data_IF_378609023125
#
_entry.id   IF_378609023125
#
_cell.length_a   1.000
_cell.length_b   1.000
_cell.length_c   1.000
_cell.angle_alpha   90.00
_cell.angle_beta   90.00
_cell.angle_gamma   90.00
#
_symmetry.space_group_name_H-M   'P 1'
#
loop_
_entity.id
_entity.type
_entity.pdbx_description
1 polymer ?
#
# COMPACT_ATOMS: atom_id res chain seq x y z
N UNK A 1 5.22 -29.43 -15.91
CA UNK A 1 5.23 -28.46 -17.33
C UNK A 1 6.25 -27.11 -16.45
N UNK A 2 7.34 -27.21 -17.35
CA UNK A 2 8.38 -26.10 -16.91
C UNK A 2 8.44 -24.57 -17.55
N UNK A 3 8.78 -23.86 -16.90
CA UNK A 3 8.26 -22.46 -16.95
C UNK A 3 8.84 -21.73 -17.45
N UNK A 4 8.60 -21.11 -18.70
CA UNK A 4 9.29 -20.05 -20.43
C UNK A 4 10.43 -19.17 -19.97
N UNK A 5 11.34 -18.91 -19.23
CA UNK A 5 12.47 -17.94 -19.01
C UNK A 5 13.92 -18.62 -18.47
N UNK A 6 14.22 -19.63 -19.22
CA UNK A 6 15.70 -20.38 -19.22
C UNK A 6 16.15 -20.42 -20.70
N UNK A 7 17.09 -19.67 -20.47
CA UNK A 7 18.24 -19.73 -22.06
C UNK A 7 19.18 -19.68 -21.25
N UNK A 8 20.15 -20.73 -21.03
CA UNK A 8 21.37 -21.13 -20.92
C UNK A 8 21.80 -21.68 -22.33
N UNK A 9 23.09 -21.05 -23.34
CA UNK A 9 24.18 -21.96 -23.43
C UNK A 9 25.46 -20.86 -23.84
N UNK A 10 26.52 -21.26 -23.48
CA UNK A 10 27.39 -20.90 -23.66
C UNK A 10 28.73 -21.07 -24.55
N UNK A 11 29.64 -20.51 -25.45
CA UNK A 11 31.21 -21.20 -25.28
C UNK A 11 31.57 -20.66 -26.76
N UNK A 12 32.70 -19.80 -26.55
CA UNK A 12 34.01 -19.46 -27.27
C UNK A 12 34.78 -19.58 -28.52
N UNK A 13 35.56 -18.71 -28.68
CA UNK A 13 36.50 -18.94 -29.97
C UNK A 13 37.59 -17.84 -29.23
N UNK A 14 38.58 -18.39 -29.40
CA UNK A 14 40.00 -17.73 -29.29
C UNK A 14 40.96 -17.66 -30.22
N UNK A 15 41.86 -16.65 -30.29
CA UNK A 15 43.05 -16.04 -30.77
C UNK A 15 43.06 -15.38 -32.22
N UNK A 16 43.72 -14.05 -31.87
CA UNK A 16 45.18 -13.88 -32.55
C UNK A 16 45.36 -12.39 -32.56
N UNK A 17 46.92 -12.15 -32.20
CA UNK A 17 47.30 -10.68 -31.65
C UNK A 17 48.32 -10.55 -33.17
N UNK A 18 48.08 -9.50 -34.06
CA UNK A 18 49.76 -8.70 -33.69
C UNK A 18 49.59 -7.32 -33.42
N UNK A 19 50.75 -6.75 -32.51
CA UNK A 19 51.05 -5.48 -32.26
C UNK A 19 52.21 -5.25 -33.53
N UNK A 20 52.59 -4.26 -33.73
CA UNK A 20 53.16 -3.12 -33.30
C UNK A 20 52.89 -1.73 -33.86
N UNK A 21 52.15 -0.08 -33.52
CA UNK A 21 53.15 0.74 -33.77
C UNK A 21 52.47 2.11 -33.77
N UNK A 22 52.82 3.07 -32.68
CA UNK A 22 52.67 4.62 -32.84
C UNK A 22 51.85 4.97 -32.69
N UNK A 23 52.17 6.04 -31.37
CA UNK A 23 52.09 6.87 -30.70
C UNK A 23 50.87 8.29 -31.21
N UNK A 24 49.84 8.70 -30.29
CA UNK A 24 50.15 10.42 -30.47
C UNK A 24 48.58 10.52 -29.12
N UNK A 25 49.20 11.18 -28.39
CA UNK A 25 48.24 12.12 -27.84
C UNK A 25 47.13 12.52 -26.80
N UNK A 26 47.20 12.57 -25.77
CA UNK A 26 45.76 13.19 -24.71
C UNK A 26 45.12 12.74 -23.90
N UNK A 27 45.53 12.62 -22.39
CA UNK A 27 45.01 12.01 -21.63
C UNK A 27 43.91 12.84 -21.09
N UNK A 28 42.83 12.83 -21.31
CA UNK A 28 41.58 13.80 -20.81
C UNK A 28 41.45 12.71 -19.27
N UNK A 29 41.58 12.97 -18.25
CA UNK A 29 41.36 12.29 -16.67
C UNK A 29 39.75 12.67 -16.60
N UNK A 30 39.50 11.71 -16.83
CA UNK A 30 37.44 11.48 -16.57
C UNK A 30 37.53 11.56 -15.15
N UNK A 31 37.00 13.01 -14.25
CA UNK A 31 36.80 13.00 -13.17
C UNK A 31 36.10 11.71 -12.63
N UNK A 32 35.93 10.97 -11.38
CA UNK A 32 35.60 10.12 -10.87
C UNK A 32 33.95 10.55 -10.79
N UNK A 33 33.20 9.83 -10.95
CA UNK A 33 31.62 9.63 -10.90
C UNK A 33 31.66 9.68 -9.44
N UNK A 34 31.27 10.05 -8.50
CA UNK A 34 30.89 9.94 -7.11
C UNK A 34 29.70 9.02 -7.32
N UNK A 35 30.05 7.57 -6.82
CA UNK A 35 29.36 6.38 -6.36
C UNK A 35 28.40 7.08 -5.03
N UNK A 36 26.86 6.99 -5.55
CA UNK A 36 25.61 7.25 -4.61
C UNK A 36 26.40 6.44 -3.57
N UNK A 37 26.78 6.77 -2.22
CA UNK A 37 27.31 6.72 -1.16
C UNK A 37 25.64 6.15 -0.61
N UNK A 38 25.03 4.69 -0.56
CA UNK A 38 23.85 4.63 0.28
C UNK A 38 24.65 4.17 1.72
N UNK A 39 23.35 4.87 2.53
CA UNK A 39 23.85 4.99 4.27
C UNK A 39 22.58 3.83 4.78
N UNK A 40 22.71 2.72 4.98
CA UNK A 40 21.38 2.21 5.84
C UNK A 40 22.01 3.14 7.60
N UNK A 41 20.45 4.15 7.69
CA UNK A 41 20.36 4.54 8.81
C UNK A 41 19.33 4.13 9.64
N UNK A 42 19.82 2.89 10.26
CA UNK A 42 19.08 2.11 11.27
C UNK A 42 18.17 3.62 12.72
N UNK A 43 17.40 3.67 12.91
CA UNK A 43 17.33 4.58 14.25
C UNK A 43 17.95 3.61 15.32
N UNK A 44 18.17 4.92 15.97
CA UNK A 44 19.23 4.54 17.14
C UNK A 44 18.37 3.95 18.10
N UNK A 45 17.36 3.90 18.33
CA UNK A 45 16.41 3.51 19.27
C UNK A 45 14.69 2.94 18.69
N UNK A 46 13.75 2.37 19.37
CA UNK A 46 12.89 2.16 19.54
C UNK A 46 12.18 3.20 18.82
N UNK A 47 11.41 3.25 17.61
CA UNK A 47 10.66 4.41 16.59
C UNK A 47 9.40 4.16 17.55
N UNK A 48 8.64 5.39 17.99
CA UNK A 48 6.86 5.77 18.16
C UNK A 48 6.20 4.41 17.06
N UNK A 49 7.00 4.33 15.98
CA UNK A 49 5.86 3.80 15.63
C UNK A 49 6.12 2.00 15.71
N UNK A 50 7.41 1.49 16.08
CA UNK A 50 7.66 0.23 16.39
C UNK A 50 7.18 -0.20 18.09
N UNK A 51 6.76 0.71 19.01
CA UNK A 51 6.54 1.05 20.20
C UNK A 51 4.99 0.49 19.59
N UNK A 52 4.05 1.25 18.91
CA UNK A 52 2.98 1.31 18.37
C UNK A 52 2.43 -0.26 18.11
N UNK A 53 2.78 -0.09 16.93
CA UNK A 53 2.87 -1.71 16.28
C UNK A 53 3.64 -3.40 17.11
N UNK A 54 4.54 -3.32 17.56
CA UNK A 54 5.02 -4.70 17.97
C UNK A 54 4.43 -4.49 19.73
N UNK A 55 3.47 -3.54 20.56
CA UNK A 55 3.08 -3.08 21.82
C UNK A 55 4.31 -3.15 22.53
N UNK A 56 5.36 -2.63 22.30
CA UNK A 56 6.75 -2.46 22.95
C UNK A 56 6.94 -1.02 23.92
N UNK A 57 8.16 -1.19 24.80
CA UNK A 57 8.21 -0.78 25.72
C UNK A 57 9.50 0.49 25.33
N UNK A 58 10.19 1.72 25.68
CA UNK A 58 11.27 2.41 25.28
C UNK A 58 12.33 1.56 24.85
N UNK A 59 12.26 0.44 25.55
CA UNK A 59 13.63 -0.74 25.70
C UNK A 59 13.34 -1.72 24.23
N UNK A 60 12.20 -1.81 23.55
CA UNK A 60 11.80 -2.69 22.03
C UNK A 60 11.04 -4.01 23.13
N UNK A 61 11.04 -4.34 24.79
CA UNK A 61 10.73 -5.06 24.66
C UNK A 61 9.22 -5.06 25.06
N UNK A 62 7.89 -6.26 24.47
CA UNK A 62 6.62 -6.29 24.73
C UNK A 62 6.28 -5.69 25.76
N UNK A 63 5.89 -5.11 25.92
CA UNK A 63 4.92 -4.22 27.32
C UNK A 63 4.11 -5.91 27.55
N UNK A 64 3.82 -6.70 28.80
CA UNK A 64 2.91 -7.29 29.52
C UNK A 64 1.43 -7.19 28.81
N UNK A 65 0.76 -8.12 28.18
CA UNK A 65 -0.47 -7.67 28.03
C UNK A 65 -1.67 -7.37 28.88
N UNK A 66 -1.57 -6.15 29.58
CA UNK A 66 -2.64 -5.77 29.97
C UNK A 66 -3.70 -5.42 29.89
N UNK A 67 -4.34 -5.80 28.71
CA UNK A 67 -5.43 -6.24 28.28
C UNK A 67 -5.81 -8.03 28.44
N UNK A 68 -6.32 -8.36 29.43
CA UNK A 68 -7.55 -9.71 29.09
C UNK A 68 -8.33 -8.85 27.93
N UNK A 69 -8.58 -9.72 26.98
CA UNK A 69 -10.02 -9.71 26.06
C UNK A 69 -11.45 -9.71 27.06
N UNK A 70 -12.14 -8.85 27.20
CA UNK A 70 -13.34 -8.95 28.05
C UNK A 70 -13.86 -10.08 27.48
N UNK A 71 -13.83 -11.30 28.75
CA UNK A 71 -14.79 -12.31 28.59
C UNK A 71 -16.01 -11.78 28.38
N UNK A 72 -16.78 -12.99 28.17
CA UNK A 72 -17.99 -12.87 27.90
C UNK A 72 -18.89 -11.34 27.56
N UNK A 73 -19.45 -10.93 26.51
CA UNK A 73 -20.82 -10.74 26.04
C UNK A 73 -21.53 -11.45 24.95
N UNK A 74 -22.62 -12.18 25.05
CA UNK A 74 -23.33 -12.87 24.57
C UNK A 74 -24.36 -12.28 23.69
N UNK A 75 -23.98 -12.12 22.41
CA UNK A 75 -25.24 -11.87 21.11
C UNK A 75 -24.83 -10.87 20.27
N UNK A 76 -25.27 -11.65 18.78
CA UNK A 76 -25.70 -11.62 17.61
C UNK A 76 -24.62 -10.59 16.53
N UNK A 77 -24.74 -11.01 15.52
CA UNK A 77 -23.78 -10.28 14.30
C UNK A 77 -22.59 -10.03 14.55
N UNK A 78 -21.06 -10.78 14.72
CA UNK A 78 -19.83 -10.19 14.74
C UNK A 78 -19.49 -10.80 12.74
N UNK A 79 -19.32 -9.98 12.16
CA UNK A 79 -18.77 -9.52 10.83
C UNK A 79 -17.52 -10.38 11.41
N UNK A 80 -16.99 -10.74 10.10
CA UNK A 80 -15.42 -11.68 10.86
C UNK A 80 -14.61 -10.59 11.27
N UNK A 81 -13.99 -10.87 12.20
CA UNK A 81 -12.99 -9.95 12.92
C UNK A 81 -11.79 -10.28 11.83
N UNK A 82 -11.20 -9.40 10.96
CA UNK A 82 -10.02 -9.39 9.95
C UNK A 82 -9.16 -9.04 10.76
N UNK A 83 -9.06 -9.27 11.94
CA UNK A 83 -8.06 -8.75 13.13
C UNK A 83 -6.35 -9.42 12.16
N UNK A 84 -5.54 -8.85 11.90
CA UNK A 84 -4.46 -10.03 12.01
C UNK A 84 -4.30 -10.61 12.83
N UNK A 85 -3.50 -11.26 12.71
CA UNK A 85 -2.79 -12.39 14.02
C UNK A 85 -2.06 -10.93 14.81
N UNK A 86 -2.02 -11.10 16.43
CA UNK A 86 -1.01 -10.36 17.15
C UNK A 86 0.55 -10.63 16.78
N UNK A 87 1.43 -10.08 16.32
CA UNK A 87 3.12 -9.47 15.90
C UNK A 87 3.36 -10.51 16.70
N UNK A 88 2.90 -11.32 17.47
CA UNK A 88 3.66 -12.42 18.74
C UNK A 88 3.31 -13.73 17.95
N UNK A 89 3.31 -13.65 16.97
CA UNK A 89 3.06 -15.08 15.59
C UNK A 89 4.38 -14.86 14.74
N UNK A 90 5.11 -13.63 14.98
CA UNK A 90 5.96 -13.66 13.71
C UNK A 90 7.21 -14.77 14.18
N UNK A 91 7.97 -14.87 12.71
CA UNK A 91 8.89 -15.63 12.78
C UNK A 91 10.46 -15.48 12.36
N UNK A 92 11.67 -15.41 13.00
CA UNK A 92 12.69 -14.71 12.18
C UNK A 92 12.82 -15.20 10.90
N UNK A 93 13.07 -13.61 10.13
CA UNK A 93 13.05 -13.90 8.54
C UNK A 93 11.63 -13.41 8.24
N UNK A 94 10.53 -13.10 9.06
CA UNK A 94 9.58 -12.46 8.29
C UNK A 94 9.96 -10.81 8.46
N UNK A 95 9.06 -9.79 7.20
CA UNK A 95 9.14 -8.82 6.94
C UNK A 95 7.97 -7.91 7.27
N UNK A 96 8.33 -6.96 8.12
CA UNK A 96 7.25 -6.13 8.70
C UNK A 96 7.09 -4.80 8.32
N UNK A 97 6.78 -4.46 7.01
CA UNK A 97 6.20 -2.91 6.66
C UNK A 97 5.69 -1.92 7.62
N UNK A 98 5.95 -0.90 7.79
CA UNK A 98 5.20 0.11 8.44
C UNK A 98 5.19 1.65 8.15
N UNK A 99 4.03 2.07 7.57
CA UNK A 99 4.15 3.31 7.61
C UNK A 99 3.78 4.92 8.89
N UNK A 100 4.95 5.13 10.07
CA UNK A 100 4.75 6.08 11.37
C UNK A 100 3.37 7.11 10.20
N UNK A 101 3.84 7.66 9.29
CA UNK A 101 3.33 8.60 8.97
C UNK A 101 1.83 8.67 8.38
N UNK A 102 1.48 7.98 7.94
CA UNK A 102 0.62 7.02 7.52
C UNK A 102 -0.52 7.15 8.76
N UNK A 103 0.42 6.72 9.47
CA UNK A 103 -0.79 6.54 10.67
C UNK A 103 -1.28 7.59 10.93
N UNK A 104 0.07 8.44 11.55
CA UNK A 104 -0.19 9.79 12.08
C UNK A 104 -1.47 10.88 11.43
N UNK A 105 -1.11 10.50 10.28
CA UNK A 105 -2.39 11.53 9.19
C UNK A 105 -3.32 10.89 8.93
N UNK A 106 -3.13 9.31 9.42
CA UNK A 106 -4.76 9.01 9.77
C UNK A 106 -5.93 8.80 11.08
N UNK A 107 -4.69 9.33 11.75
CA UNK A 107 -4.85 10.21 13.26
C UNK A 107 -5.26 11.53 13.62
N UNK A 108 -5.13 12.60 12.95
CA UNK A 108 -5.30 13.63 12.22
C UNK A 108 -6.63 14.22 11.26
N UNK A 109 -6.55 13.03 10.96
CA UNK A 109 -8.04 13.05 9.86
C UNK A 109 -9.07 12.30 10.50
N UNK A 110 -9.12 11.58 11.62
CA UNK A 110 -9.69 10.91 12.45
C UNK A 110 -10.46 12.62 13.34
N UNK A 111 -9.42 12.76 14.04
CA UNK A 111 -9.90 14.33 14.75
C UNK A 111 -10.26 15.33 14.11
N UNK A 112 -10.06 15.78 13.23
CA UNK A 112 -10.34 16.78 12.53
C UNK A 112 -12.01 16.44 11.72
N UNK A 113 -12.63 15.31 11.55
CA UNK A 113 -13.69 14.58 11.19
C UNK A 113 -14.68 14.40 12.57
N UNK A 114 -13.98 13.71 13.62
CA UNK A 114 -14.93 14.35 14.68
C UNK A 114 -15.24 15.43 15.28
N UNK A 115 -14.26 16.30 15.23
CA UNK A 115 -14.54 17.90 15.64
C UNK A 115 -15.39 18.63 14.52
N UNK A 116 -15.45 18.65 13.47
CA UNK A 116 -15.86 19.41 12.21
C UNK A 116 -17.15 18.55 11.65
N UNK A 117 -17.39 17.48 11.62
CA UNK A 117 -17.44 16.35 11.02
C UNK A 117 -17.45 16.16 9.59
N UNK A 118 -17.72 15.36 8.67
CA UNK A 118 -17.34 15.04 7.06
C UNK A 118 -17.03 13.32 7.17
N UNK A 119 -16.36 13.00 6.23
CA UNK A 119 -15.56 11.91 6.09
C UNK A 119 -14.17 12.31 5.02
N UNK A 120 -13.64 11.17 5.05
CA UNK A 120 -12.17 10.62 4.28
C UNK A 120 -12.50 9.29 3.52
N UNK A 121 -11.84 9.51 2.18
CA UNK A 121 -12.05 8.42 1.23
C UNK A 121 -10.56 8.14 1.34
N UNK A 122 -9.92 7.20 1.36
CA UNK A 122 -8.66 6.65 0.95
C UNK A 122 -9.07 5.55 -0.11
N UNK A 123 -7.94 5.87 -1.29
CA UNK A 123 -7.92 4.23 -2.44
C UNK A 123 -6.49 4.68 -2.67
N UNK A 124 -6.06 3.65 -2.57
CA UNK A 124 -4.72 3.07 -2.99
C UNK A 124 -4.94 1.26 -3.05
N UNK A 125 -3.66 0.97 -3.36
CA UNK A 125 -3.44 -0.28 -3.40
C UNK A 125 -2.52 -1.16 -2.25
N UNK A 126 -2.79 -2.23 -1.89
CA UNK A 126 -2.57 -2.91 -0.72
C UNK A 126 -3.46 -4.12 -0.03
N UNK A 127 -3.22 -4.24 0.92
CA UNK A 127 -3.67 -5.60 1.86
C UNK A 127 -4.82 -5.40 2.79
N UNK A 128 -5.70 -5.81 3.52
CA UNK A 128 -6.07 -5.80 4.84
C UNK A 128 -5.12 -6.14 6.19
N UNK A 129 -3.46 -6.82 5.55
CA UNK A 129 -2.87 -7.16 5.96
C UNK A 129 -1.34 -6.91 5.99
N UNK A 130 -0.71 -7.05 6.35
CA UNK A 130 0.96 -6.91 6.07
C UNK A 130 1.32 -8.24 5.15
N UNK A 131 1.59 -7.51 4.27
CA UNK A 131 1.76 -8.59 2.78
C UNK A 131 3.56 -8.74 2.66
N UNK A 132 4.19 -8.79 4.01
CA UNK A 132 5.59 -8.89 3.50
C UNK A 132 6.72 -7.88 2.87
N UNK A 133 7.31 -7.95 1.84
CA UNK A 133 8.26 -6.92 1.11
C UNK A 133 7.56 -6.80 -0.05
N UNK A 134 6.68 -5.64 0.03
CA UNK A 134 6.20 -4.95 -0.81
C UNK A 134 6.79 -3.52 -1.96
N UNK A 135 8.09 -2.85 -0.58
CA UNK A 135 8.74 -1.92 -1.53
C UNK A 135 9.14 -2.49 -3.05
N UNK A 136 8.88 -1.56 -4.16
CA UNK A 136 9.42 -1.54 -5.16
C UNK A 136 9.31 -0.57 -6.02
N UNK A 137 10.07 -0.05 -6.78
CA UNK A 137 10.97 0.97 -7.32
C UNK A 137 10.55 0.53 -9.05
N UNK A 138 9.71 1.35 -9.63
CA UNK A 138 9.59 1.55 -11.21
C UNK A 138 11.00 2.91 -12.11
N UNK A 139 11.15 2.71 -13.12
CA UNK A 139 12.09 3.60 -14.07
C UNK A 139 11.03 3.13 -15.58
N UNK A 140 10.83 3.89 -16.18
CA UNK A 140 10.19 4.04 -17.14
C UNK A 140 9.40 2.37 -17.83
N UNK A 141 7.95 2.48 -17.05
CA UNK A 141 7.52 1.68 -16.67
C UNK A 141 7.60 0.36 -16.50
N UNK A 142 8.96 0.14 -16.46
CA UNK A 142 10.07 -1.25 -15.77
C UNK A 142 9.91 -1.45 -14.20
N UNK A 143 9.61 -2.16 -13.61
CA UNK A 143 11.02 -2.64 -12.18
C UNK A 143 11.71 -2.47 -11.94
N UNK A 144 12.56 -2.02 -11.60
CA UNK A 144 14.12 -2.10 -10.75
C UNK A 144 14.34 -2.17 -9.45
N UNK A 145 15.28 -2.61 -9.66
CA UNK A 145 16.32 -2.95 -8.03
C UNK A 145 16.02 -1.28 -7.27
N UNK A 146 15.45 -1.05 -5.93
CA UNK A 146 14.97 -0.06 -5.68
C UNK A 146 15.97 1.09 -5.22
N UNK A 147 17.33 0.12 -5.25
CA UNK A 147 18.79 1.26 -4.63
C UNK A 147 20.02 1.42 -6.09
N UNK A 148 18.74 1.17 -7.54
CA UNK A 148 19.59 1.03 -8.39
C UNK A 148 19.75 2.74 -8.97
N UNK A 149 19.27 3.60 -8.85
CA UNK A 149 19.29 4.77 -8.84
C UNK A 149 18.01 5.83 -8.08
N UNK A 150 18.93 6.02 -6.62
CA UNK A 150 18.60 6.48 -5.72
C UNK A 150 18.17 7.87 -6.35
N UNK A 151 17.03 8.64 -5.72
CA UNK A 151 16.08 10.08 -6.05
C UNK A 151 15.61 10.13 -7.86
N UNK A 152 15.62 9.15 -8.63
CA UNK A 152 15.59 9.26 -9.69
C UNK A 152 14.46 8.11 -9.94
N UNK A 153 14.77 6.91 -9.52
CA UNK A 153 13.58 5.44 -9.23
C UNK A 153 12.04 6.11 -8.60
N UNK A 154 11.01 5.50 -9.09
CA UNK A 154 10.08 6.10 -9.08
C UNK A 154 9.89 4.58 -7.36
N UNK A 155 9.53 5.24 -5.52
CA UNK A 155 9.17 3.89 -4.85
C UNK A 155 7.81 4.04 -4.28
N UNK A 156 7.87 2.99 -4.31
CA UNK A 156 6.08 2.53 -4.09
C UNK A 156 6.18 1.45 -3.07
N UNK A 157 4.87 1.46 -1.73
CA UNK A 157 4.72 0.33 -1.06
C UNK A 157 2.86 -0.38 -1.10
N UNK A 158 3.07 -1.34 -0.73
CA UNK A 158 1.15 -1.48 -0.14
C UNK A 158 0.74 -0.56 0.68
N UNK A 159 0.15 -0.12 0.35
CA UNK A 159 -0.70 0.42 1.94
C UNK A 159 -1.74 -1.10 2.98
N UNK A 160 -1.02 -0.80 4.53
CA UNK A 160 -1.62 -1.47 5.20
C UNK A 160 -2.94 -0.69 5.71
N UNK A 161 -4.15 -1.35 5.02
CA UNK A 161 -5.03 -0.60 6.14
C UNK A 161 -5.28 -0.90 7.10
N UNK A 162 -4.95 -2.18 7.89
CA UNK A 162 -5.68 -2.74 8.99
C UNK A 162 -4.64 -1.67 10.23
N UNK A 163 -3.42 -1.56 9.51
CA UNK A 163 -2.72 -0.41 10.72
C UNK A 163 -2.76 0.97 10.67
N UNK A 164 -3.71 1.38 9.23
CA UNK A 164 -4.39 2.57 9.45
C UNK A 164 -5.82 2.73 10.36
N UNK A 165 -6.14 1.50 9.78
CA UNK A 165 -7.56 1.17 10.75
C UNK A 165 -7.24 1.45 12.72
N UNK A 166 -6.38 0.63 12.92
CA UNK A 166 -5.75 0.39 14.64
C UNK A 166 -5.10 1.64 15.14
N UNK A 167 -4.46 2.20 14.18
CA UNK A 167 -4.08 3.36 14.46
C UNK A 167 -4.87 4.90 14.55
N UNK A 168 -6.17 4.86 14.11
CA UNK A 168 -7.57 5.25 14.70
C UNK A 168 -7.99 4.64 15.83
N UNK A 169 -8.48 3.78 15.84
CA UNK A 169 -8.88 3.05 17.04
C UNK A 169 -8.12 3.04 18.57
N UNK A 170 -7.24 3.30 18.32
CA UNK A 170 -5.65 3.62 19.38
C UNK A 170 -6.03 4.92 19.92
N UNK A 171 -6.74 5.92 19.54
CA UNK A 171 -6.75 7.39 19.71
C UNK A 171 -8.05 7.19 21.37
N UNK A 172 -7.10 7.22 22.12
CA UNK A 172 -8.12 7.04 23.65
C UNK A 172 -8.72 8.24 23.91
N UNK A 173 -9.71 7.70 24.21
CA UNK A 173 -11.22 9.33 24.75
C UNK A 173 -11.59 10.04 23.18
N UNK A 174 -11.76 8.95 22.37
CA UNK A 174 -12.23 9.50 20.53
C UNK A 174 -12.64 8.59 20.06
N UNK A 175 -12.40 7.18 20.54
CA UNK A 175 -13.08 5.83 19.42
C UNK A 175 -14.51 5.60 19.82
N UNK A 176 -15.05 6.54 20.18
CA UNK A 176 -16.50 6.69 20.23
C UNK A 176 -17.56 7.56 18.90
N UNK A 177 -16.81 8.55 18.32
CA UNK A 177 -17.09 9.30 17.51
C UNK A 177 -17.26 9.19 15.99
N UNK A 178 -16.39 8.03 15.45
CA UNK A 178 -16.03 8.20 14.23
C UNK A 178 -15.44 6.70 14.17
N UNK A 179 -16.51 6.34 12.67
CA UNK A 179 -15.89 4.93 11.97
C UNK A 179 -15.40 4.76 10.69
N UNK A 180 -14.55 3.74 10.89
CA UNK A 180 -13.83 3.07 9.89
C UNK A 180 -14.24 1.69 9.05
N UNK A 181 -14.78 1.92 7.38
CA UNK A 181 -15.49 0.96 7.14
C UNK A 181 -14.33 0.50 5.89
N UNK A 182 -14.56 -0.61 5.34
CA UNK A 182 -13.38 -1.02 4.64
C UNK A 182 -12.30 -1.65 5.05
N UNK A 183 -11.36 -1.75 4.30
CA UNK A 183 -10.92 -1.52 2.47
C UNK A 183 -12.36 -2.68 2.16
N UNK A 184 -12.85 -2.26 1.22
CA UNK A 184 -13.29 -3.00 0.32
C UNK A 184 -12.95 -2.72 -0.97
N UNK A 185 -12.83 -3.52 -1.87
CA UNK A 185 -12.02 -3.29 -3.17
C UNK A 185 -12.87 -2.99 -4.19
N UNK A 186 -11.78 -1.70 -4.91
CA UNK A 186 -12.31 -0.97 -5.65
C UNK A 186 -13.24 -1.05 -6.71
N UNK A 187 -13.20 -2.33 -7.66
CA UNK A 187 -14.13 -3.30 -8.29
C UNK A 187 -15.74 -3.03 -7.50
N UNK A 188 -15.84 -3.57 -6.61
CA UNK A 188 -17.07 -3.96 -5.17
C UNK A 188 -17.47 -2.57 -5.29
N UNK A 189 -16.60 -1.22 -4.87
CA UNK A 189 -17.16 -0.14 -3.98
C UNK A 189 -17.84 0.92 -5.56
N UNK A 190 -16.81 0.98 -6.74
CA UNK A 190 -17.21 1.70 -8.04
C UNK A 190 -18.27 0.58 -8.13
N UNK A 191 -18.76 -0.57 -8.63
CA UNK A 191 -20.27 -1.02 -9.14
C UNK A 191 -21.17 -0.52 -8.13
N UNK A 192 -20.69 -1.10 -6.57
CA UNK A 192 -22.06 -0.02 -5.78
C UNK A 192 -22.37 1.27 -5.50
N UNK A 193 -21.15 1.79 -6.19
CA UNK A 193 -21.59 3.63 -6.63
C UNK A 193 -22.46 3.65 -8.12
N UNK A 194 -22.32 2.87 -8.63
CA UNK A 194 -23.00 2.95 -10.29
C UNK A 194 -22.22 3.42 -11.62
N UNK A 195 -21.48 2.69 -11.16
CA UNK A 195 -20.07 2.66 -12.36
C UNK A 195 -20.43 2.45 -13.92
N UNK A 196 -21.25 1.08 -13.63
CA UNK A 196 -22.03 0.42 -15.03
C UNK A 196 -23.12 1.11 -15.70
N UNK A 197 -23.65 1.97 -15.11
CA UNK A 197 -24.84 2.96 -15.18
C UNK A 197 -24.71 4.33 -15.85
N UNK A 198 -23.41 4.61 -15.52
CA UNK A 198 -22.68 5.90 -15.95
C UNK A 198 -22.03 5.70 -16.97
N UNK A 199 -21.59 4.16 -16.97
CA UNK A 199 -20.63 3.99 -18.21
C UNK A 199 -21.59 3.81 -19.75
N UNK A 200 -22.73 3.15 -19.13
CA UNK A 200 -23.62 2.78 -20.61
C UNK A 200 -24.44 4.39 -20.54
N UNK A 201 -24.80 4.72 -19.59
CA UNK A 201 -25.43 6.23 -20.21
C UNK A 201 -24.59 7.64 -20.76
N UNK A 202 -23.00 7.17 -21.26
CA UNK A 202 -22.50 8.16 -21.47
C UNK A 202 -21.84 7.43 -22.97
N UNK A 203 -21.70 6.12 -23.17
CA UNK A 203 -21.94 5.25 -24.74
C UNK A 203 -23.14 6.13 -25.46
N UNK A 204 -24.50 5.79 -24.29
CA UNK A 204 -25.40 5.62 -25.07
C UNK A 204 -25.66 7.41 -25.93
N UNK A 205 -25.03 7.91 -25.65
CA UNK A 205 -25.14 9.49 -25.99
C UNK A 205 -24.87 9.25 -27.63
N UNK A 206 -25.64 10.50 -28.48
CA UNK A 206 -25.92 10.38 -29.67
C UNK A 206 -24.53 11.32 -30.29
N UNK A 207 -23.60 11.62 -29.46
CA UNK A 207 -22.55 12.41 -29.54
C UNK A 207 -21.21 11.56 -29.78
N UNK A 208 -21.39 10.04 -29.04
CA UNK A 208 -19.90 9.63 -28.41
C UNK A 208 -19.74 8.94 -29.89
N UNK A 209 -18.03 8.49 -30.16
CA UNK A 209 -17.67 8.03 -31.40
C UNK A 209 -17.93 6.26 -30.75
N UNK A 210 -17.90 5.59 -31.81
CA UNK A 210 -17.33 3.64 -31.30
C UNK A 210 -16.13 4.04 -30.58
N UNK A 211 -15.05 4.49 -31.41
CA UNK A 211 -13.64 4.83 -30.33
C UNK A 211 -13.46 5.19 -29.28
N UNK A 212 -14.07 6.37 -28.74
CA UNK A 212 -14.71 6.69 -27.34
C UNK A 212 -14.97 5.78 -26.78
N UNK A 213 -16.46 5.17 -27.37
CA UNK A 213 -17.14 3.95 -26.45
C UNK A 213 -16.34 2.72 -26.21
N UNK A 214 -15.28 2.55 -26.96
CA UNK A 214 -14.27 1.70 -26.70
C UNK A 214 -13.46 1.96 -25.28
N UNK A 215 -13.24 2.65 -25.57
CA UNK A 215 -11.86 3.52 -24.66
C UNK A 215 -12.78 3.65 -23.16
N UNK A 216 -13.88 3.84 -22.77
CA UNK A 216 -14.65 3.70 -21.42
C UNK A 216 -14.22 2.02 -21.75
N UNK A 217 -15.18 1.48 -22.30
CA UNK A 217 -15.23 0.04 -21.95
C UNK A 217 -13.60 -0.63 -21.43
N UNK A 218 -12.62 -0.55 -22.22
CA UNK A 218 -11.23 -0.52 -21.28
C UNK A 218 -11.20 -0.02 -20.07
N UNK A 219 -11.75 1.40 -19.93
CA UNK A 219 -10.83 2.31 -18.58
C UNK A 219 -12.07 1.80 -17.67
N UNK A 220 -13.26 1.00 -17.93
CA UNK A 220 -14.15 0.21 -16.77
C UNK A 220 -13.43 -0.91 -16.66
N UNK A 221 -13.13 -1.86 -17.46
CA UNK A 221 -12.29 -3.03 -17.64
C UNK A 221 -11.22 -2.88 -15.95
N UNK A 222 -10.34 -1.98 -16.67
CA UNK A 222 -9.27 -1.62 -16.14
C UNK A 222 -9.50 -1.47 -14.54
N UNK A 223 -10.60 -0.27 -14.43
CA UNK A 223 -10.54 -0.04 -12.98
C UNK A 223 -11.40 -1.08 -12.13
N UNK A 224 -12.42 -2.09 -13.06
CA UNK A 224 -12.96 -2.52 -11.96
C UNK A 224 -12.84 -4.30 -12.33
N UNK A 225 -12.06 -4.88 -13.29
CA UNK A 225 -11.42 -6.37 -13.39
C UNK A 225 -10.93 -6.56 -12.53
N UNK A 226 -11.18 -7.96 -11.51
CA UNK A 226 -10.15 -8.27 -10.32
C UNK A 226 -8.84 -8.64 -10.82
N UNK A 227 -8.77 -8.94 -12.02
CA UNK A 227 -7.24 -9.09 -12.72
C UNK A 227 -6.54 -8.03 -13.25
N UNK A 228 -7.44 -6.28 -13.05
CA UNK A 228 -6.49 -5.71 -13.54
C UNK A 228 -6.34 -4.63 -11.81
N UNK A 229 -7.30 -3.34 -11.61
CA UNK A 229 -7.11 -2.41 -10.44
C UNK A 229 -8.22 -2.92 -9.53
N UNK A 230 -9.36 -3.52 -10.00
CA UNK A 230 -10.73 -3.87 -9.57
C UNK A 230 -10.79 -4.37 -8.05
N UNK A 231 -9.40 -6.01 -8.04
CA UNK A 231 -9.15 -6.48 -6.84
C UNK A 231 -7.80 -5.67 -6.30
N UNK A 232 -7.13 -4.97 -6.87
CA UNK A 232 -5.45 -4.42 -5.82
C UNK A 232 -5.66 -3.37 -5.57
N UNK A 233 -6.75 -2.38 -5.77
CA UNK A 233 -7.06 -1.21 -4.94
C UNK A 233 -7.62 -1.57 -4.58
N UNK A 234 -7.92 -0.89 -2.94
CA UNK A 234 -8.74 -0.80 -1.80
C UNK A 234 -9.41 0.07 -1.52
N UNK A 235 -10.79 0.42 -0.75
CA UNK A 235 -11.26 1.87 -0.23
C UNK A 235 -11.84 1.60 0.91
N UNK A 236 -11.07 2.25 1.73
CA UNK A 236 -11.27 2.81 2.87
C UNK A 236 -11.64 3.91 3.44
N UNK A 237 -13.00 4.21 4.09
CA UNK A 237 -13.77 5.33 5.09
C UNK A 237 -13.55 5.45 6.22
N UNK A 238 -13.09 6.93 6.63
CA UNK A 238 -13.79 7.74 7.92
C UNK A 238 -14.49 7.96 7.76
N UNK A 239 -15.43 8.47 8.44
CA UNK A 239 -16.69 9.07 8.93
C UNK A 239 -17.09 9.29 10.21
N UNK A 240 -17.59 10.29 10.60
CA UNK A 240 -18.23 10.63 11.56
C UNK A 240 -19.52 9.80 12.32
N UNK A 241 -19.59 9.34 13.10
CA UNK A 241 -20.50 8.63 13.79
C UNK A 241 -21.75 9.36 14.42
N UNK A 242 -22.88 9.02 13.69
CA UNK A 242 -24.01 10.00 14.22
C UNK A 242 -23.90 9.84 15.58
N UNK A 243 -24.35 10.42 16.94
CA UNK A 243 -24.43 9.94 18.07
C UNK A 243 -25.57 9.72 18.63
N UNK A 244 -27.45 10.24 17.36
CA UNK A 244 -28.53 9.81 17.70
C UNK A 244 -28.69 8.43 16.75
N UNK A 245 -28.05 7.71 16.66
CA UNK A 245 -27.87 6.52 15.40
C UNK A 245 -27.03 6.13 15.78
N UNK A 246 -26.21 5.06 16.81
CA UNK A 246 -25.08 3.96 16.55
C UNK A 246 -24.98 2.92 16.02
N UNK A 247 -26.40 2.61 15.67
CA UNK A 247 -26.08 1.76 14.03
C UNK A 247 -26.21 2.19 13.29
N UNK A 248 -25.49 3.59 12.67
CA UNK A 248 -25.49 4.00 11.20
C UNK A 248 -24.76 2.79 10.27
N UNK A 249 -25.90 2.88 9.37
CA UNK A 249 -25.62 1.93 8.20
C UNK A 249 -24.39 2.87 7.35
N UNK A 250 -23.35 1.76 6.94
CA UNK A 250 -22.07 2.01 6.12
C UNK A 250 -22.21 2.96 5.37
N UNK A 251 -21.24 4.00 5.38
CA UNK A 251 -21.40 5.07 3.61
C UNK A 251 -21.80 4.89 2.60
N UNK A 252 -22.15 4.69 1.86
CA UNK A 252 -22.46 4.77 0.19
C UNK A 252 -21.12 3.86 -0.47
N UNK A 253 -21.44 3.09 -0.54
CA UNK A 253 -20.01 2.22 -1.63
C UNK A 253 -19.33 1.11 -0.55
N UNK A 254 -19.73 0.84 0.99
CA UNK A 254 -19.14 0.00 1.98
C UNK A 254 -20.33 -0.91 2.53
#
# INVERSE_FOLDING_TARGET
>A
MPDPWTMTETDDMESTIPNPAMSDTSSTKKKPTKKPRLWFVLAPSVTPALRTLLNTDDTGKPKPNTTQPPTTVPNANTLPTDSPPPIDDSSPGDILEVCPDGMSLCQDMARRIQICGGAALLIDYGGAQNNGDTIRAFRSHTQVPVLSSPGTVDVTTDVDFHALRNAITQISGYGTRVGCYGPVNQGSFLASMGVMERAVAWIDKDSTSDEEANDVVEALDRLCSAEQMGERYKVFCIVKKNPDFPYTSPPPGF
#
